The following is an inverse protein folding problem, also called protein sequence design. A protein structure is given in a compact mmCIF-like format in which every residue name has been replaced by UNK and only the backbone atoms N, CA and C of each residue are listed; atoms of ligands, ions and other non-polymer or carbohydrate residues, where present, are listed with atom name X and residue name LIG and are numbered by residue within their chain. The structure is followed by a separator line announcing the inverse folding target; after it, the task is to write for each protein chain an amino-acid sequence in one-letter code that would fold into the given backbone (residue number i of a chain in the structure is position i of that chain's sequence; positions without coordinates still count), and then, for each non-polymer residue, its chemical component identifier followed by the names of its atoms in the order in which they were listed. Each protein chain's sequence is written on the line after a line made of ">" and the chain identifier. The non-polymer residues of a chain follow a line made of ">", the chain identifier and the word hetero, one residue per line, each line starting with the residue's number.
data_IF_829024482971
#
_entry.id   IF_829024482971
#
_cell.length_a   1.000
_cell.length_b   1.000
_cell.length_c   1.000
_cell.angle_alpha   90.00
_cell.angle_beta   90.00
_cell.angle_gamma   90.00
#
_symmetry.space_group_name_H-M   'P 1'
#
loop_
_entity.id
_entity.type
_entity.pdbx_description
1 polymer ?
#
# COMPACT_ATOMS: atom_id res chain seq x y z
N UNK A 1 -2.82 -86.86 -4.57
CA UNK A 1 -2.25 -85.76 -5.59
C UNK A 1 -3.08 -84.45 -5.12
N UNK A 2 -2.35 -83.46 -5.14
CA UNK A 2 -3.03 -82.46 -4.12
C UNK A 2 -2.35 -81.14 -4.84
N UNK A 3 -3.77 -80.71 -5.91
CA UNK A 3 -2.86 -79.65 -6.47
C UNK A 3 -2.81 -78.09 -6.17
N UNK A 4 -1.72 -77.48 -6.43
CA UNK A 4 -1.68 -76.17 -5.30
C UNK A 4 -1.67 -75.30 -6.52
N UNK A 5 -2.37 -74.58 -6.63
CA UNK A 5 -2.90 -73.21 -7.45
C UNK A 5 -2.19 -72.37 -7.57
N UNK A 6 -1.07 -71.64 -7.79
CA UNK A 6 -0.39 -70.56 -7.23
C UNK A 6 -1.15 -69.14 -7.95
N UNK A 7 -2.31 -68.49 -6.99
CA UNK A 7 -2.37 -66.97 -7.46
C UNK A 7 -1.61 -65.73 -7.83
N UNK A 8 -0.73 -65.34 -8.78
CA UNK A 8 0.37 -64.65 -8.95
C UNK A 8 -1.00 -62.81 -9.22
N UNK A 9 -0.90 -62.48 -7.60
CA UNK A 9 -1.28 -60.69 -7.68
C UNK A 9 -0.52 -60.10 -8.55
N UNK A 10 -0.61 -59.51 -9.97
CA UNK A 10 0.12 -58.52 -10.01
C UNK A 10 -0.56 -57.37 -9.84
N UNK A 11 0.82 -56.22 -8.70
CA UNK A 11 0.13 -55.08 -8.15
C UNK A 11 0.68 -54.32 -9.42
N UNK A 12 -0.18 -53.11 -10.29
CA UNK A 12 -0.16 -52.60 -11.03
C UNK A 12 -0.03 -51.16 -10.00
N UNK A 13 1.47 -50.61 -10.24
CA UNK A 13 1.69 -49.41 -9.44
C UNK A 13 0.91 -48.21 -10.77
N UNK A 14 0.22 -47.82 -9.80
CA UNK A 14 -0.69 -46.41 -11.03
C UNK A 14 0.00 -45.37 -10.36
N UNK A 15 1.35 -44.84 -11.10
CA UNK A 15 1.92 -43.22 -11.29
C UNK A 15 0.95 -42.85 -11.60
N UNK A 16 0.12 -42.27 -10.59
CA UNK A 16 -0.52 -40.46 -10.71
C UNK A 16 0.41 -39.77 -10.80
N UNK A 17 0.27 -38.77 -11.87
CA UNK A 17 0.85 -37.32 -12.22
C UNK A 17 1.02 -37.07 -10.82
N UNK A 18 2.38 -36.77 -10.62
CA UNK A 18 2.39 -35.36 -9.42
C UNK A 18 2.21 -34.36 -9.99
N UNK A 19 0.80 -33.55 -9.96
CA UNK A 19 0.79 -32.48 -10.17
C UNK A 19 1.37 -31.79 -9.78
N UNK A 20 2.45 -31.02 -9.82
CA UNK A 20 3.27 -29.72 -8.72
C UNK A 20 2.05 -29.13 -8.97
N UNK A 21 1.44 -28.85 -7.71
CA UNK A 21 0.73 -27.62 -7.74
C UNK A 21 1.51 -26.58 -8.02
N UNK A 22 1.62 -25.39 -9.13
CA UNK A 22 2.31 -24.27 -8.90
C UNK A 22 1.71 -23.50 -7.66
N UNK A 23 2.39 -23.72 -6.76
CA UNK A 23 2.16 -22.79 -5.38
C UNK A 23 2.12 -21.54 -5.93
N UNK A 24 1.69 -20.63 -6.13
CA UNK A 24 1.15 -19.10 -5.61
C UNK A 24 2.34 -18.17 -5.26
N UNK A 25 2.94 -17.51 -6.01
CA UNK A 25 3.71 -16.62 -5.20
C UNK A 25 2.85 -15.50 -4.37
N UNK A 26 3.76 -15.17 -3.23
CA UNK A 26 2.88 -15.02 -1.89
C UNK A 26 3.49 -13.55 -2.02
N UNK A 27 2.29 -12.37 -1.58
CA UNK A 27 2.71 -10.95 -1.53
C UNK A 27 1.64 -10.53 -0.87
N UNK A 28 2.76 -9.73 0.30
CA UNK A 28 1.64 -9.05 1.20
C UNK A 28 2.04 -7.90 1.65
N UNK A 29 1.17 -7.07 2.22
CA UNK A 29 1.70 -5.89 2.91
C UNK A 29 0.87 -4.61 2.63
N UNK A 30 1.63 -3.43 2.11
CA UNK A 30 0.48 -2.38 2.22
C UNK A 30 -0.68 -2.56 0.89
N UNK A 31 -1.69 -2.01 1.70
CA UNK A 31 -2.72 -1.56 0.66
C UNK A 31 -2.84 -0.80 0.11
N UNK A 32 -1.86 0.52 -0.24
CA UNK A 32 -1.48 1.23 -1.62
C UNK A 32 -0.70 0.97 -2.12
N UNK A 33 0.39 -0.12 -2.03
CA UNK A 33 1.06 -0.93 -3.20
C UNK A 33 0.16 -2.19 -3.54
N UNK A 34 -0.44 -2.36 -3.18
CA UNK A 34 -1.49 -3.76 -3.67
C UNK A 34 -2.10 -3.41 -4.46
N UNK A 35 -2.88 -2.16 -4.97
CA UNK A 35 -3.51 -1.63 -5.91
C UNK A 35 -2.86 -1.74 -7.09
N UNK A 36 -1.09 -1.08 -7.39
CA UNK A 36 -0.77 -1.41 -8.77
C UNK A 36 -0.09 -3.25 -8.71
N UNK A 37 -0.11 -4.18 -7.60
CA UNK A 37 0.76 -5.34 -7.66
C UNK A 37 -0.15 -6.32 -8.02
N UNK A 38 -1.83 -6.06 -7.81
CA UNK A 38 -2.87 -6.84 -8.05
C UNK A 38 -2.92 -6.71 -9.53
N UNK A 39 -3.06 -5.78 -10.39
CA UNK A 39 -2.65 -5.19 -11.52
C UNK A 39 -1.54 -6.14 -12.09
N UNK A 40 -0.73 -5.42 -12.08
CA UNK A 40 0.77 -6.36 -12.26
C UNK A 40 0.50 -8.00 -12.42
N UNK A 41 0.08 -8.43 -11.02
CA UNK A 41 0.02 -10.00 -11.01
C UNK A 41 -1.15 -10.37 -11.77
N UNK A 42 -2.05 -9.76 -12.14
CA UNK A 42 -2.97 -10.37 -12.78
C UNK A 42 -2.31 -10.34 -14.66
N UNK A 43 -2.27 -9.08 -14.90
CA UNK A 43 -1.29 -9.35 -16.66
C UNK A 43 -0.33 -10.35 -16.48
N UNK A 44 0.62 -10.36 -15.04
CA UNK A 44 1.75 -11.59 -15.33
C UNK A 44 1.25 -13.00 -15.47
N UNK A 45 -0.32 -13.41 -14.57
CA UNK A 45 -0.79 -14.85 -14.97
C UNK A 45 -1.18 -14.74 -16.29
N UNK A 46 -1.33 -13.82 -16.60
CA UNK A 46 -2.60 -13.95 -18.09
C UNK A 46 -1.01 -14.35 -18.89
N UNK A 47 0.31 -13.72 -18.87
CA UNK A 47 1.28 -14.17 -19.69
C UNK A 47 2.33 -15.03 -19.21
N UNK A 48 2.42 -15.44 -18.37
CA UNK A 48 3.16 -16.72 -17.51
C UNK A 48 2.19 -17.60 -17.08
N UNK A 49 1.01 -18.08 -17.25
CA UNK A 49 0.04 -18.81 -16.41
C UNK A 49 0.22 -19.32 -15.17
N UNK A 50 1.24 -18.49 -14.12
CA UNK A 50 1.93 -18.12 -12.75
C UNK A 50 0.52 -17.79 -12.30
N UNK A 51 0.45 -18.12 -11.05
CA UNK A 51 -0.41 -17.27 -10.08
C UNK A 51 0.40 -16.60 -9.20
N UNK A 52 -0.17 -15.34 -9.20
CA UNK A 52 0.20 -14.20 -7.37
C UNK A 52 -0.71 -14.06 -6.73
N UNK A 53 -0.58 -14.36 -5.41
CA UNK A 53 -1.65 -14.24 -4.61
C UNK A 53 -1.27 -12.71 -3.59
N UNK A 54 -1.82 -11.39 -3.66
CA UNK A 54 -1.67 -10.54 -3.07
C UNK A 54 -2.67 -10.18 -2.42
N UNK A 55 -1.94 -9.82 -0.84
CA UNK A 55 -2.77 -9.60 0.17
C UNK A 55 -2.56 -8.10 0.74
N UNK A 56 -3.79 -6.82 0.94
CA UNK A 56 -3.26 -5.97 1.83
C UNK A 56 -3.49 -5.85 2.82
N UNK A 57 -2.40 -5.82 3.64
CA UNK A 57 -2.26 -6.13 5.34
C UNK A 57 -1.78 -4.69 5.66
N UNK A 58 -1.31 -3.83 5.09
CA UNK A 58 -0.38 -2.83 5.80
C UNK A 58 1.78 -3.02 5.74
N UNK A 59 1.53 -1.67 5.38
CA UNK A 59 3.12 -2.08 5.47
C UNK A 59 3.85 -2.54 6.48
N UNK A 60 3.27 -1.90 8.08
CA UNK A 60 4.14 -3.01 8.99
C UNK A 60 4.02 -4.42 9.16
N UNK A 61 3.27 -5.37 8.77
CA UNK A 61 3.07 -6.66 8.50
C UNK A 61 3.56 -6.90 7.25
N UNK A 62 3.60 -6.27 6.49
CA UNK A 62 4.38 -6.95 5.10
C UNK A 62 5.67 -7.12 5.03
N UNK A 63 6.32 -5.71 6.15
CA UNK A 63 7.74 -6.01 6.23
C UNK A 63 7.73 -6.92 7.29
N UNK A 64 7.49 -7.85 8.37
CA UNK A 64 7.35 -8.71 8.96
C UNK A 64 7.07 -10.24 8.35
N UNK A 65 6.46 -10.53 7.21
CA UNK A 65 5.74 -11.17 6.48
C UNK A 65 7.13 -11.64 5.74
N UNK A 66 8.00 -11.10 5.12
CA UNK A 66 9.08 -11.10 4.19
C UNK A 66 10.06 -11.53 5.27
N UNK A 67 9.94 -10.93 6.62
CA UNK A 67 11.36 -10.94 7.45
C UNK A 67 10.90 -12.76 7.56
N UNK A 68 10.13 -13.16 8.36
CA UNK A 68 9.61 -14.25 8.80
C UNK A 68 9.58 -15.31 7.59
N UNK A 69 9.72 -14.94 6.23
CA UNK A 69 9.18 -15.98 4.96
C UNK A 69 7.57 -16.72 4.80
N UNK A 70 7.17 -16.04 6.00
CA UNK A 70 5.44 -15.82 6.10
C UNK A 70 4.53 -15.67 4.58
N UNK A 71 5.59 -14.30 3.95
CA UNK A 71 5.27 -14.20 2.19
C UNK A 71 6.33 -13.90 1.97
N UNK A 72 6.62 -14.26 0.21
CA UNK A 72 7.57 -14.17 -0.81
C UNK A 72 8.14 -13.19 -0.96
N UNK A 73 7.28 -12.07 -0.68
CA UNK A 73 7.32 -11.03 -1.51
C UNK A 73 6.90 -10.13 -0.15
N UNK A 74 7.21 -8.85 0.38
CA UNK A 74 6.31 -7.99 1.29
C UNK A 74 5.99 -6.83 0.48
N UNK A 75 5.33 -5.55 0.62
CA UNK A 75 5.00 -4.84 0.13
C UNK A 75 5.27 -3.37 1.25
N UNK A 76 5.72 -2.40 0.90
CA UNK A 76 5.49 -1.14 2.00
C UNK A 76 5.67 -0.20 1.33
N UNK A 77 4.82 1.19 1.76
CA UNK A 77 4.30 2.41 1.14
C UNK A 77 5.27 3.53 2.06
N UNK A 78 6.35 2.80 2.48
CA UNK A 78 7.42 4.02 3.16
C UNK A 78 8.52 3.14 3.36
N UNK A 79 9.61 4.08 3.81
CA UNK A 79 10.99 3.62 3.98
C UNK A 79 11.20 2.52 5.57
N UNK A 80 11.83 1.64 5.60
CA UNK A 80 11.66 0.90 6.97
C UNK A 80 12.52 1.81 8.08
N UNK A 81 11.95 1.69 8.90
CA UNK A 81 12.45 2.14 10.02
C UNK A 81 13.44 1.92 10.95
N UNK A 82 14.46 2.42 11.66
CA UNK A 82 15.43 1.42 12.17
C UNK A 82 15.21 0.62 12.90
N UNK A 83 16.08 -0.74 12.88
CA UNK A 83 15.78 -2.06 13.32
C UNK A 83 14.85 -2.74 12.63
N UNK A 84 13.97 -2.60 11.62
CA UNK A 84 13.17 -2.97 10.38
C UNK A 84 14.25 -3.76 9.03
N UNK A 85 15.15 -3.07 9.38
CA UNK A 85 16.51 -3.50 8.39
C UNK A 85 16.90 -5.06 9.15
N UNK A 86 16.97 -6.44 8.04
CA UNK A 86 17.67 -7.39 7.90
C UNK A 86 18.64 -7.60 7.47
N UNK A 87 19.53 -8.00 7.27
CA UNK A 87 21.07 -8.26 6.59
C UNK A 87 20.57 -8.80 4.92
N UNK A 88 19.66 -10.21 5.53
CA UNK A 88 18.92 -11.14 4.67
C UNK A 88 17.39 -10.94 3.83
N UNK A 89 17.40 -9.56 3.92
CA UNK A 89 16.28 -9.12 3.13
C UNK A 89 16.64 -7.50 2.58
N UNK A 90 16.09 -7.95 0.99
CA UNK A 90 16.23 -7.05 0.24
C UNK A 90 15.50 -6.14 0.13
N UNK A 91 15.91 -4.73 -0.27
CA UNK A 91 14.59 -3.59 -0.19
C UNK A 91 14.66 -3.36 -1.98
N UNK A 92 14.09 -2.97 -2.70
CA UNK A 92 13.49 -3.02 -3.78
C UNK A 92 12.65 -1.51 -4.42
N UNK A 93 12.95 -0.53 -4.60
CA UNK A 93 11.98 0.58 -5.25
C UNK A 93 11.30 0.37 -6.31
N UNK A 94 9.82 0.33 -6.10
CA UNK A 94 9.22 -0.35 -7.92
C UNK A 94 8.35 0.76 -8.38
N UNK A 95 8.01 1.82 -7.23
CA UNK A 95 7.11 3.26 -7.89
C UNK A 95 7.90 4.08 -6.92
N UNK A 96 7.38 5.67 -7.28
CA UNK A 96 6.15 6.53 -5.96
C UNK A 96 5.38 7.02 -6.44
N UNK A 97 4.87 7.25 -5.13
CA UNK A 97 3.24 7.90 -4.84
C UNK A 97 3.30 9.21 -4.25
N UNK A 98 2.53 9.97 -4.42
CA UNK A 98 1.92 10.99 -3.79
C UNK A 98 0.80 11.01 -2.92
N UNK A 99 1.30 11.14 -1.65
CA UNK A 99 -0.47 11.48 -0.45
C UNK A 99 -1.01 12.54 -1.11
N UNK A 100 -2.18 11.97 -1.56
CA UNK A 100 -3.06 13.38 -1.39
C UNK A 100 -3.77 13.55 0.07
N UNK A 101 -3.98 14.50 0.14
CA UNK A 101 -5.07 14.93 1.22
C UNK A 101 -6.38 15.30 0.62
N UNK A 102 -7.24 14.45 1.06
CA UNK A 102 -8.89 14.22 0.27
C UNK A 102 -9.88 14.61 1.44
N UNK A 103 -10.98 15.04 0.70
CA UNK A 103 -12.52 15.52 1.04
C UNK A 103 -13.32 14.76 0.34
N UNK A 104 -14.88 14.84 0.38
CA UNK A 104 -16.09 14.85 -0.61
C UNK A 104 -15.84 15.96 -1.68
N UNK A 105 -16.37 15.28 -2.84
CA UNK A 105 -16.74 16.40 -3.53
C UNK A 105 -17.65 17.32 -2.77
N UNK A 106 -18.26 17.74 -2.28
CA UNK A 106 -19.37 18.55 -2.16
C UNK A 106 -18.52 19.22 -1.00
N UNK A 107 -17.72 19.29 -0.36
CA UNK A 107 -16.77 19.96 0.02
C UNK A 107 -16.11 21.43 -0.24
N UNK A 108 -16.56 22.37 -0.12
CA UNK A 108 -15.99 23.97 -0.61
C UNK A 108 -14.92 24.00 -0.70
N UNK A 109 -13.92 23.56 0.24
CA UNK A 109 -12.11 23.77 0.90
C UNK A 109 -11.68 23.17 -0.64
N UNK A 110 -10.69 23.56 -1.13
CA UNK A 110 -10.13 23.32 -2.25
C UNK A 110 -8.44 22.97 -2.27
N UNK A 111 -8.37 24.27 -1.15
CA UNK A 111 -6.71 23.93 -0.61
C UNK A 111 -6.66 23.70 0.91
N UNK A 112 -5.26 23.59 1.13
CA UNK A 112 -5.07 23.71 2.83
C UNK A 112 -3.28 23.82 2.89
N UNK A 113 -2.76 24.72 3.97
CA UNK A 113 -1.57 24.61 4.09
C UNK A 113 -1.32 23.31 4.81
N UNK A 114 0.06 22.90 4.95
CA UNK A 114 0.51 22.14 5.46
C UNK A 114 0.57 22.45 7.02
N UNK A 115 0.49 23.81 7.28
CA UNK A 115 0.37 23.98 8.61
C UNK A 115 -1.33 23.67 9.19
N UNK A 116 -2.25 24.13 8.09
CA UNK A 116 -3.82 23.86 8.72
C UNK A 116 -3.84 22.16 8.93
N UNK A 117 -3.02 21.68 7.88
CA UNK A 117 -3.86 19.72 7.92
C UNK A 117 -2.81 19.71 8.72
N UNK A 118 -1.54 20.02 9.54
CA UNK A 118 -0.84 19.33 10.88
C UNK A 118 -1.96 19.92 12.06
N UNK A 119 -2.51 21.27 12.32
CA UNK A 119 -3.43 21.51 13.28
C UNK A 119 -4.82 20.74 13.20
N UNK A 120 -5.43 20.31 12.09
CA UNK A 120 -6.59 19.58 11.66
C UNK A 120 -6.21 18.29 12.50
N UNK A 121 -5.09 17.64 12.17
CA UNK A 121 -4.98 16.36 12.77
C UNK A 121 -4.93 16.43 14.03
N UNK A 122 -4.23 17.46 14.47
CA UNK A 122 -4.11 17.83 16.01
C UNK A 122 -5.04 18.07 16.73
N UNK A 123 -6.31 18.26 16.05
CA UNK A 123 -7.26 18.87 16.82
C UNK A 123 -7.24 20.56 17.32
N UNK A 124 -5.81 20.95 16.18
CA UNK A 124 -6.04 22.10 17.11
C UNK A 124 -7.62 23.35 16.22
N UNK A 125 -7.49 22.85 14.46
CA UNK A 125 -8.47 23.53 13.87
C UNK A 125 -9.41 22.40 13.57
N UNK A 126 -10.40 22.70 14.38
CA UNK A 126 -11.97 21.54 14.18
C UNK A 126 -12.95 21.85 13.76
N UNK A 127 -12.76 23.24 12.90
CA UNK A 127 -14.10 23.72 12.21
C UNK A 127 -13.65 24.30 10.82
N UNK A 128 -14.30 23.57 9.64
CA UNK A 128 -14.05 24.12 8.32
C UNK A 128 -13.85 25.78 7.95
N UNK A 129 -14.69 26.40 8.63
CA UNK A 129 -14.59 27.67 8.59
C UNK A 129 -13.61 28.19 9.22
N UNK A 130 -12.68 28.03 9.58
CA UNK A 130 -11.36 28.13 10.18
C UNK A 130 -10.39 28.50 9.17
N UNK A 131 -10.56 27.95 8.12
CA UNK A 131 -9.96 27.58 7.20
C UNK A 131 -10.81 27.94 5.24
N UNK A 132 -11.72 28.29 5.56
CA UNK A 132 -12.67 28.86 4.41
C UNK A 132 -13.84 28.17 4.22
N UNK A 133 -14.07 27.25 4.87
CA UNK A 133 -15.00 26.33 4.37
C UNK A 133 -16.58 26.47 5.51
N UNK A 134 -17.20 25.64 5.54
CA UNK A 134 -18.40 26.07 5.97
C UNK A 134 -18.46 26.02 7.68
N UNK A 135 -19.77 26.68 8.23
CA UNK A 135 -19.57 26.47 9.37
C UNK A 135 -19.96 25.19 9.74
N UNK A 136 -19.15 24.08 10.05
CA UNK A 136 -19.34 22.94 10.06
C UNK A 136 -18.02 22.01 10.90
N UNK A 137 -18.21 20.96 11.52
CA UNK A 137 -16.99 20.41 12.16
C UNK A 137 -16.32 19.59 11.40
N UNK A 138 -14.94 19.49 11.63
CA UNK A 138 -14.61 19.36 10.87
C UNK A 138 -14.24 17.39 11.51
N UNK A 139 -14.44 16.27 10.45
CA UNK A 139 -14.08 15.23 10.75
C UNK A 139 -13.06 14.01 10.16
N UNK A 140 -12.39 14.05 11.30
CA UNK A 140 -10.48 13.40 11.30
C UNK A 140 -10.74 12.03 10.60
N UNK A 141 -10.51 11.62 9.73
CA UNK A 141 -10.08 10.12 9.32
C UNK A 141 -8.30 10.25 9.22
N UNK A 142 -8.42 8.67 9.64
CA UNK A 142 -6.95 8.48 9.80
C UNK A 142 -6.36 6.79 9.36
N UNK A 143 -5.61 6.54 9.32
CA UNK A 143 -5.06 5.08 8.82
C UNK A 143 -4.82 4.36 10.54
N UNK A 144 -4.80 3.12 10.28
CA UNK A 144 -4.03 2.11 11.73
C UNK A 144 -2.92 2.42 11.86
N UNK A 145 -2.22 1.28 13.17
CA UNK A 145 -0.63 1.51 13.32
C UNK A 145 0.06 0.60 11.70
N UNK A 146 -0.87 0.00 11.30
CA UNK A 146 0.00 -1.08 10.18
C UNK A 146 0.61 -0.50 8.93
N UNK A 147 -0.66 1.12 9.19
CA UNK A 147 -0.08 1.97 7.55
C UNK A 147 0.70 2.87 7.50
N UNK A 148 1.51 2.43 6.36
CA UNK A 148 2.80 3.01 5.46
C UNK A 148 2.35 4.03 5.58
N UNK A 149 1.08 4.64 4.88
CA UNK A 149 0.93 5.79 4.63
C UNK A 149 0.13 6.58 5.42
N UNK A 150 -0.44 6.27 7.11
CA UNK A 150 -0.06 7.03 7.81
C UNK A 150 1.32 7.64 8.25
N UNK A 151 2.26 6.61 8.55
CA UNK A 151 3.70 6.56 9.29
C UNK A 151 4.58 7.71 8.27
N UNK A 152 4.60 7.47 6.83
CA UNK A 152 5.21 8.42 5.63
C UNK A 152 4.27 10.03 6.15
N UNK A 153 2.79 10.16 6.01
CA UNK A 153 2.14 11.23 6.49
C UNK A 153 2.41 11.52 7.93
N UNK A 154 2.82 11.30 8.79
CA UNK A 154 2.98 11.91 9.41
C UNK A 154 4.37 12.14 10.28
N UNK A 155 5.36 11.47 9.59
CA UNK A 155 6.77 11.80 9.25
C UNK A 155 6.89 13.26 8.17
N UNK A 156 5.82 13.18 6.89
CA UNK A 156 6.22 14.52 6.32
C UNK A 156 5.53 15.88 7.10
N UNK A 157 5.05 15.47 7.61
CA UNK A 157 3.69 16.69 8.12
C UNK A 157 4.05 17.16 9.54
N UNK A 158 5.29 16.03 10.48
CA UNK A 158 5.70 16.27 11.88
C UNK A 158 4.34 16.20 12.76
N UNK A 159 3.92 15.23 12.41
CA UNK A 159 2.55 14.22 12.99
C UNK A 159 3.41 13.31 14.61
N UNK A 160 4.47 13.43 14.66
CA UNK A 160 4.96 13.06 15.65
C UNK A 160 5.95 13.69 17.14
N UNK A 161 5.62 13.01 18.30
CA UNK A 161 6.31 14.23 19.39
C UNK A 161 6.78 12.92 20.25
N UNK A 162 7.98 12.84 20.84
CA UNK A 162 8.79 12.10 21.58
C UNK A 162 7.61 12.74 22.67
N UNK A 163 7.47 11.36 23.63
CA UNK A 163 7.30 10.91 24.89
C UNK A 163 8.10 10.30 25.80
N UNK A 164 8.66 10.49 26.24
CA UNK A 164 9.91 9.86 27.23
C UNK A 164 11.46 9.35 26.38
N UNK A 165 11.41 9.66 25.28
CA UNK A 165 12.18 8.76 24.14
C UNK A 165 11.65 8.54 23.04
N UNK A 166 10.14 8.01 23.26
CA UNK A 166 9.54 7.01 22.24
C UNK A 166 8.75 7.74 21.23
N UNK A 167 8.72 7.91 20.29
CA UNK A 167 8.23 8.41 18.96
C UNK A 167 6.89 8.36 19.01
N UNK A 168 5.31 8.98 19.72
CA UNK A 168 4.05 8.59 19.70
C UNK A 168 3.50 9.94 18.87
N UNK A 169 2.36 9.28 17.83
CA UNK A 169 1.73 9.86 16.86
C UNK A 169 0.96 11.27 17.81
N UNK A 170 0.90 12.79 16.93
CA UNK A 170 0.29 13.31 17.37
C UNK A 170 -1.30 13.69 16.82
N UNK A 171 -1.20 12.83 15.73
CA UNK A 171 -3.17 12.69 15.75
C UNK A 171 -3.78 12.87 16.81
N UNK A 172 -5.61 13.37 16.60
CA UNK A 172 -6.13 13.51 17.64
C UNK A 172 -6.65 11.78 17.99
N UNK A 173 -6.91 11.78 19.19
CA UNK A 173 -7.63 10.87 19.31
C UNK A 173 -8.88 10.47 19.12
N UNK A 174 -9.11 11.37 18.87
CA UNK A 174 -11.01 11.08 18.31
C UNK A 174 -10.88 11.20 16.95
N UNK A 175 -9.61 10.72 15.91
CA UNK A 175 -10.05 10.83 14.79
C UNK A 175 -10.63 9.51 14.48
N UNK A 176 -11.53 9.02 13.30
CA UNK A 176 -12.00 7.93 13.05
C UNK A 176 -10.67 6.45 12.25
N UNK A 177 -10.59 5.99 12.80
CA UNK A 177 -9.64 4.99 12.17
C UNK A 177 -9.50 4.16 10.76
N UNK A 178 -9.35 4.06 9.91
CA UNK A 178 -9.62 3.10 8.87
C UNK A 178 -8.46 2.14 8.49
N UNK A 179 -8.45 1.09 8.08
CA UNK A 179 -7.85 -0.26 7.88
C UNK A 179 -7.13 -0.16 6.74
N UNK A 180 -7.93 0.41 5.79
CA UNK A 180 -7.16 0.32 4.23
C UNK A 180 -7.59 1.73 3.62
N UNK A 181 -7.34 1.50 2.35
CA UNK A 181 -7.73 2.70 1.42
C UNK A 181 -9.19 2.69 1.05
N UNK A 182 -9.27 1.31 0.53
CA UNK A 182 -11.12 1.10 0.74
C UNK A 182 -11.98 1.63 1.87
N UNK A 183 -11.74 1.86 2.70
CA UNK A 183 -12.44 2.09 4.54
C UNK A 183 -12.05 4.22 4.22
N UNK A 184 -10.99 4.35 3.91
CA UNK A 184 -10.35 5.47 3.89
C UNK A 184 -12.02 6.13 2.23
N UNK A 185 -11.85 5.73 1.60
CA UNK A 185 -12.60 6.08 0.20
C UNK A 185 -13.98 6.20 1.09
N UNK A 186 -14.35 5.15 1.58
CA UNK A 186 -16.02 5.17 2.15
C UNK A 186 -16.53 6.20 2.86
N UNK A 187 -15.55 6.27 4.36
CA UNK A 187 -15.77 7.39 5.25
C UNK A 187 -16.04 8.37 4.87
N UNK A 188 -15.45 8.88 3.48
CA UNK A 188 -14.90 10.63 3.16
C UNK A 188 -16.06 10.63 2.16
N UNK A 189 -15.94 9.40 1.46
CA UNK A 189 -17.51 9.53 0.00
C UNK A 189 -18.65 9.69 0.88
N UNK A 190 -19.09 9.43 1.99
CA UNK A 190 -20.20 9.51 2.70
C UNK A 190 -20.19 10.32 4.09
N UNK A 191 -19.20 11.14 3.96
CA UNK A 191 -19.32 12.76 4.78
C UNK A 191 -18.60 13.83 4.28
N UNK A 192 -19.43 14.74 3.97
CA UNK A 192 -18.86 15.90 3.26
C UNK A 192 -17.92 16.88 4.43
N UNK A 193 -17.85 16.68 5.38
CA UNK A 193 -17.37 17.41 6.27
C UNK A 193 -16.04 16.23 6.96
N UNK A 194 -15.67 15.39 6.32
CA UNK A 194 -14.90 14.23 6.30
C UNK A 194 -13.43 14.84 5.61
N UNK A 195 -12.30 14.88 6.50
CA UNK A 195 -10.70 14.99 6.05
C UNK A 195 -10.31 13.56 5.96
N UNK A 196 -9.19 12.98 4.86
CA UNK A 196 -7.76 12.15 4.93
C UNK A 196 -7.16 12.62 3.87
N UNK A 197 -6.84 11.41 4.24
CA UNK A 197 -5.52 11.26 3.16
C UNK A 197 -4.76 9.82 2.19
N UNK A 198 -4.72 9.38 1.47
CA UNK A 198 -5.02 8.58 0.80
C UNK A 198 -3.51 8.68 -0.15
N UNK A 199 -3.15 7.13 -0.80
CA UNK A 199 -2.37 7.39 -1.98
C UNK A 199 -2.50 8.19 -3.03
N UNK A 200 -2.46 8.96 -3.84
CA UNK A 200 -2.80 9.49 -5.03
C UNK A 200 -3.39 8.68 -6.72
N UNK A 201 -2.97 7.37 -6.61
CA UNK A 201 -3.55 6.43 -7.51
C UNK A 201 -4.81 5.47 -7.13
N UNK A 202 -4.96 5.90 -5.50
CA UNK A 202 -6.23 5.51 -5.13
C UNK A 202 -7.12 6.43 -5.04
N UNK A 203 -6.92 7.56 -5.60
CA UNK A 203 -8.39 8.66 -5.53
C UNK A 203 -9.25 8.49 -6.58
N UNK A 204 -10.55 8.44 -6.13
CA UNK A 204 -11.85 8.21 -7.01
C UNK A 204 -12.43 9.43 -7.15
N UNK A 205 -12.03 10.32 -8.34
CA UNK A 205 -12.67 11.45 -8.57
C UNK A 205 -13.90 11.70 -8.29
N UNK A 206 -14.73 11.04 -8.93
CA UNK A 206 -15.97 10.52 -8.92
C UNK A 206 -16.70 11.15 -7.73
N UNK A 207 -15.66 10.39 -6.74
CA UNK A 207 -16.55 10.19 -5.37
C UNK A 207 -15.57 11.28 -4.36
N UNK A 208 -14.37 11.94 -4.81
CA UNK A 208 -13.41 12.33 -3.88
C UNK A 208 -12.82 13.45 -4.14
N UNK A 209 -12.56 14.43 -3.57
CA UNK A 209 -11.37 15.54 -4.07
C UNK A 209 -10.10 15.42 -3.60
N UNK A 210 -9.34 15.52 -4.35
CA UNK A 210 -8.01 15.90 -3.75
C UNK A 210 -7.31 17.13 -3.39
N UNK A 211 -7.51 17.93 -2.21
CA UNK A 211 -7.15 19.55 -1.92
C UNK A 211 -5.96 19.72 -2.36
N UNK A 212 -5.51 20.98 -3.04
CA UNK A 212 -3.93 21.58 -3.06
C UNK A 212 -3.05 21.49 -1.70
N UNK A 213 -2.08 21.46 -1.65
CA UNK A 213 -1.42 21.19 -0.36
C UNK A 213 -0.51 22.59 -0.55
N UNK A 214 -0.27 24.09 0.08
CA UNK A 214 0.18 25.28 -0.05
C UNK A 214 0.09 25.62 -1.55
N UNK A 215 -1.03 25.44 -2.40
CA UNK A 215 -1.15 25.49 -3.49
C UNK A 215 -0.89 25.27 -4.47
N UNK A 216 -0.84 23.87 -4.21
CA UNK A 216 0.26 22.58 -5.43
C UNK A 216 -0.73 21.58 -5.29
N UNK A 217 -0.82 21.43 -6.79
CA UNK A 217 -1.72 19.92 -6.83
C UNK A 217 -0.69 18.71 -7.08
N UNK A 218 -1.38 17.60 -6.44
CA UNK A 218 -0.94 16.19 -6.01
C UNK A 218 -1.14 16.24 -7.72
N UNK A 219 -0.08 16.25 -8.58
CA UNK A 219 -0.23 15.45 -9.34
C UNK A 219 1.22 14.71 -10.36
N UNK A 220 1.74 13.72 -11.25
CA UNK A 220 2.28 13.17 -11.12
C UNK A 220 3.78 14.65 -11.85
N UNK A 221 3.31 15.15 -12.73
CA UNK A 221 4.29 16.38 -12.70
C UNK A 221 4.99 17.38 -11.87
N UNK A 222 3.94 17.74 -10.58
CA UNK A 222 4.12 18.49 -9.79
C UNK A 222 5.15 17.58 -8.45
N UNK A 223 5.13 16.21 -8.35
CA UNK A 223 5.71 15.07 -8.04
C UNK A 223 7.38 15.01 -8.65
N UNK A 224 7.06 14.68 -9.67
CA UNK A 224 8.69 14.34 -10.65
C UNK A 224 9.49 16.09 -10.32
N UNK A 225 9.11 16.83 -10.30
CA UNK A 225 9.46 18.58 -10.21
C UNK A 225 10.04 18.68 -8.95
N UNK A 226 9.32 17.95 -7.75
CA UNK A 226 9.24 18.21 -6.29
C UNK A 226 8.59 19.37 -6.05
N UNK A 227 8.08 19.82 -6.80
CA UNK A 227 6.85 20.69 -5.86
C UNK A 227 5.94 20.30 -4.92
N UNK A 228 5.17 19.21 -5.21
CA UNK A 228 4.41 18.15 -4.30
C UNK A 228 5.20 17.41 -3.75
N UNK A 229 5.32 17.77 -2.30
CA UNK A 229 6.45 17.14 -1.20
C UNK A 229 5.90 15.90 -0.14
N UNK A 230 4.78 15.68 -0.49
CA UNK A 230 3.89 14.46 0.42
C UNK A 230 4.24 13.70 -0.26
N UNK A 231 5.14 12.33 -0.58
CA UNK A 231 5.47 11.55 -1.73
C UNK A 231 5.94 10.61 -0.78
N UNK A 232 6.17 9.51 -1.29
CA UNK A 232 6.65 8.22 -1.06
C UNK A 232 7.01 7.28 -1.83
N UNK A 233 8.61 6.37 -1.46
CA UNK A 233 8.64 5.15 -2.40
C UNK A 233 7.59 4.08 -1.89
N UNK A 234 7.01 3.36 -3.46
CA UNK A 234 6.83 1.65 -2.81
C UNK A 234 7.69 0.79 -3.16
N UNK A 235 7.78 -0.07 -2.26
CA UNK A 235 9.25 -0.82 -2.01
C UNK A 235 8.89 -2.42 -1.68
N UNK A 236 9.34 -2.89 -2.56
CA UNK A 236 9.19 -4.72 -2.02
C UNK A 236 10.49 -5.01 -1.16
N UNK A 237 10.26 -5.92 -0.66
CA UNK A 237 10.91 -6.67 0.20
C UNK A 237 10.94 -8.28 0.01
N UNK A 238 11.95 -9.03 0.20
CA UNK A 238 12.41 -10.01 0.00
C UNK A 238 14.04 -10.87 0.29
N UNK A 239 13.71 -12.06 1.13
CA UNK A 239 15.26 -12.85 1.00
C UNK A 239 16.08 -12.69 -0.05
N UNK A 240 17.62 -12.35 0.43
CA UNK A 240 19.06 -12.46 -0.34
C UNK A 240 18.45 -13.62 -1.05
N UNK A 241 18.12 -14.76 -0.72
CA UNK A 241 18.00 -16.30 -1.22
C UNK A 241 16.47 -16.19 -2.02
N UNK A 242 15.88 -15.17 -2.94
CA UNK A 242 14.66 -15.17 -3.40
C UNK A 242 14.01 -16.46 -4.00
N UNK A 243 12.83 -17.03 -3.69
CA UNK A 243 12.34 -17.92 -4.81
C UNK A 243 12.43 -17.61 -6.46
N UNK A 244 12.83 -18.32 -7.27
CA UNK A 244 12.72 -18.59 -8.54
C UNK A 244 11.40 -17.72 -8.89
N UNK A 245 10.20 -18.21 -8.73
CA UNK A 245 8.99 -18.17 -9.04
C UNK A 245 8.92 -16.39 -8.52
N UNK A 246 9.29 -15.88 -7.01
CA UNK A 246 9.59 -14.79 -6.82
C UNK A 246 10.04 -13.65 -7.62
N UNK A 247 11.45 -13.44 -8.05
CA UNK A 247 12.18 -13.60 -8.48
C UNK A 247 11.86 -13.24 -10.26
N UNK A 248 11.06 -13.80 -10.94
CA UNK A 248 10.53 -13.73 -12.17
C UNK A 248 9.82 -12.74 -12.13
N UNK A 249 8.49 -12.69 -10.70
CA UNK A 249 7.71 -12.11 -11.06
C UNK A 249 8.01 -10.27 -10.37
N UNK A 250 9.02 -10.18 -9.66
CA UNK A 250 9.48 -9.02 -9.65
C UNK A 250 10.55 -8.37 -10.99
N UNK A 251 10.83 -9.41 -12.01
CA UNK A 251 11.82 -9.02 -12.74
C UNK A 251 10.67 -8.35 -13.86
N UNK A 252 9.47 -9.06 -13.52
CA UNK A 252 8.64 -8.81 -14.91
C UNK A 252 7.73 -7.25 -14.20
N UNK A 253 7.83 -6.91 -13.22
CA UNK A 253 7.38 -5.86 -12.54
C UNK A 253 8.33 -4.36 -12.79
N UNK A 254 9.89 -4.95 -13.05
CA UNK A 254 10.83 -3.74 -13.41
C UNK A 254 11.07 -3.70 -14.76
N UNK A 255 10.33 -5.06 -15.71
CA UNK A 255 10.20 -4.65 -16.92
C UNK A 255 9.82 -3.55 -18.08
N UNK A 256 9.61 -3.09 -18.70
CA UNK A 256 9.48 -2.14 -19.53
C UNK A 256 7.56 -2.18 -19.32
N UNK A 257 7.14 -3.21 -19.53
CA UNK A 257 5.67 -3.67 -19.76
C UNK A 257 5.20 -3.40 -18.56
N UNK A 258 5.58 -4.02 -17.37
CA UNK A 258 5.57 -3.59 -15.78
C UNK A 258 5.40 -2.53 -15.27
N UNK A 259 6.22 -1.34 -15.90
CA UNK A 259 6.26 -0.27 -15.47
C UNK A 259 5.54 1.06 -16.54
N UNK A 260 4.98 0.69 -17.27
CA UNK A 260 3.67 1.03 -18.54
C UNK A 260 2.48 0.37 -17.08
N UNK A 261 2.30 0.01 -17.01
CA UNK A 261 1.38 -0.77 -16.04
C UNK A 261 1.08 0.52 -14.98
N UNK A 262 2.83 0.67 -14.20
CA UNK A 262 2.75 1.13 -13.01
C UNK A 262 2.36 2.46 -13.25
N UNK A 263 2.35 3.60 -14.88
CA UNK A 263 2.27 4.41 -14.68
C UNK A 263 0.87 4.43 -15.25
N UNK A 264 0.23 3.93 -15.94
CA UNK A 264 -1.09 3.56 -16.38
C UNK A 264 -1.96 3.82 -14.91
N UNK A 265 -1.36 3.01 -13.67
CA UNK A 265 -2.29 3.02 -12.21
C UNK A 265 -2.30 4.27 -11.97
N UNK A 266 -1.73 5.38 -12.04
CA UNK A 266 -1.53 6.66 -11.55
C UNK A 266 0.10 6.77 -10.74
N UNK A 267 1.01 6.18 -10.91
CA UNK A 267 2.10 5.94 -10.05
C UNK A 267 3.38 6.54 -10.97
N UNK A 268 4.44 6.76 -10.24
CA UNK A 268 6.11 7.34 -11.35
C UNK A 268 6.72 6.17 -11.00
N UNK A 269 7.00 5.62 -12.37
CA UNK A 269 7.60 4.54 -12.53
C UNK A 269 8.75 4.91 -12.23
N UNK A 270 9.36 3.84 -12.03
CA UNK A 270 11.68 3.96 -11.54
C UNK A 270 12.17 3.81 -12.93
N UNK A 271 11.98 3.59 -14.22
CA UNK A 271 12.44 3.07 -15.15
C UNK A 271 12.25 4.51 -16.31
#
# INVERSE_FOLDING_TARGET
>A
MKNILSLAAAFTLLTAPLYHANAAVSVSGSTSVSNVVEVLAETYQKSSGRHVDVQGTGSSSGIVAAKNGTSMIGMSSRELKAGEAAADIQQLVIARDGIAVIVNNNNPVENLTRKQIKSIYRNEITNWKQVGGEDKAIVVVTRDASSGTREAFEKILGLKRQVNGIPVTSISAGAQVANGNGMVKTLVANNDYAVSYISLGSVDNNLLKALKVDGITASDENILSGQYSITRPFILLFKNETDPRAADFIRYILSDKGQSIVAEQGYIRVK
#
